data_IF_815525829973
#
_entry.id   IF_815525829973
#
_cell.length_a   1.000
_cell.length_b   1.000
_cell.length_c   1.000
_cell.angle_alpha   90.00
_cell.angle_beta   90.00
_cell.angle_gamma   90.00
#
_symmetry.space_group_name_H-M   'P 1'
#
loop_
_entity.id
_entity.type
_entity.pdbx_description
1 polymer ?
#
# COMPACT_ATOMS: atom_id res chain seq x y z
N UNK A 1 48.30 -23.70 92.86
CA UNK A 1 48.39 -23.16 94.04
C UNK A 1 47.38 -22.14 93.84
N UNK A 2 46.56 -22.38 95.23
CA UNK A 2 44.84 -21.50 94.83
C UNK A 2 45.66 -19.79 94.42
N UNK A 3 44.34 -19.08 93.88
CA UNK A 3 43.08 -18.23 94.34
C UNK A 3 42.13 -18.22 93.26
N UNK A 4 41.28 -17.64 94.35
CA UNK A 4 39.91 -17.93 93.94
C UNK A 4 39.08 -16.68 94.77
N UNK A 5 38.16 -15.52 94.23
CA UNK A 5 37.47 -14.40 94.25
C UNK A 5 36.59 -13.59 93.43
N UNK A 6 35.16 -14.11 93.21
CA UNK A 6 34.59 -14.42 94.30
C UNK A 6 33.53 -12.94 93.97
N UNK A 7 32.55 -12.93 93.12
CA UNK A 7 31.35 -11.65 94.18
C UNK A 7 30.05 -12.14 92.52
N UNK A 8 29.15 -12.81 93.22
CA UNK A 8 27.75 -12.67 93.69
C UNK A 8 27.02 -11.73 93.46
N UNK A 9 25.64 -12.44 92.36
CA UNK A 9 24.36 -12.76 92.48
C UNK A 9 23.42 -11.66 92.66
N UNK A 10 21.94 -11.63 92.51
CA UNK A 10 21.21 -13.37 92.12
C UNK A 10 20.04 -12.44 91.56
N UNK A 11 19.05 -13.35 90.96
CA UNK A 11 17.49 -13.28 90.79
C UNK A 11 16.94 -12.54 89.41
N UNK A 12 16.01 -14.07 88.66
CA UNK A 12 15.71 -13.82 87.41
C UNK A 12 14.08 -13.12 87.32
N UNK A 13 13.55 -12.67 86.15
CA UNK A 13 12.11 -13.32 85.79
C UNK A 13 11.96 -14.04 84.31
N UNK A 14 11.40 -15.22 84.32
CA UNK A 14 10.58 -16.22 83.46
C UNK A 14 10.06 -15.26 81.93
N UNK A 15 10.55 -15.84 81.03
CA UNK A 15 9.38 -16.65 79.99
C UNK A 15 8.28 -15.82 79.16
N UNK A 16 9.07 -15.43 78.36
CA UNK A 16 8.14 -14.99 77.00
C UNK A 16 8.38 -15.91 76.37
N UNK A 17 7.31 -16.36 75.87
CA UNK A 17 7.08 -17.67 74.87
C UNK A 17 6.68 -16.61 73.74
N UNK A 18 7.26 -16.93 72.46
CA UNK A 18 6.59 -16.73 71.54
C UNK A 18 6.49 -17.67 70.42
N UNK A 19 5.72 -18.17 69.77
CA UNK A 19 5.93 -19.40 69.18
C UNK A 19 5.98 -19.00 68.09
N UNK A 20 7.43 -19.37 66.95
CA UNK A 20 8.25 -18.91 66.26
C UNK A 20 7.68 -19.91 65.37
N UNK A 21 5.95 -19.49 64.27
CA UNK A 21 5.86 -19.75 62.73
C UNK A 21 6.32 -19.71 61.89
N UNK A 22 7.19 -21.06 61.55
CA UNK A 22 8.14 -20.88 60.18
C UNK A 22 7.03 -20.21 59.56
N UNK A 23 7.56 -19.55 58.79
CA UNK A 23 7.16 -18.63 57.10
C UNK A 23 7.69 -19.25 56.25
N UNK A 24 6.39 -20.14 55.71
CA UNK A 24 6.98 -21.07 54.70
C UNK A 24 7.58 -19.65 53.42
N UNK A 25 8.53 -20.69 53.36
CA UNK A 25 9.85 -20.08 52.08
C UNK A 25 9.02 -20.54 50.89
N UNK A 26 7.91 -19.84 50.11
CA UNK A 26 7.40 -20.19 48.75
C UNK A 26 8.70 -20.23 47.98
N UNK A 27 9.52 -21.11 47.94
CA UNK A 27 10.43 -21.78 46.74
C UNK A 27 9.50 -21.66 45.26
N UNK A 28 9.35 -20.84 44.58
CA UNK A 28 9.58 -21.33 43.37
C UNK A 28 8.34 -21.46 42.51
N UNK A 29 7.14 -20.54 42.73
CA UNK A 29 6.16 -20.26 41.52
C UNK A 29 7.33 -19.43 40.67
N UNK A 30 7.73 -19.52 39.66
CA UNK A 30 8.03 -18.46 38.66
C UNK A 30 6.85 -18.25 37.93
N UNK A 31 6.58 -16.76 38.14
CA UNK A 31 5.24 -15.71 37.24
C UNK A 31 5.74 -16.85 36.22
N UNK A 32 5.79 -17.17 35.13
CA UNK A 32 5.79 -16.68 33.65
C UNK A 32 5.39 -15.34 33.46
N UNK A 33 6.25 -14.65 33.48
CA UNK A 33 6.03 -13.34 32.62
C UNK A 33 5.61 -14.08 31.01
N UNK A 34 4.78 -14.11 31.06
CA UNK A 34 4.97 -13.41 29.43
C UNK A 34 4.61 -12.78 29.11
N UNK A 35 5.81 -12.27 28.69
CA UNK A 35 5.97 -11.35 27.10
C UNK A 35 5.40 -11.44 26.33
N UNK A 36 4.76 -10.47 26.21
CA UNK A 36 3.94 -10.69 24.88
C UNK A 36 4.48 -11.48 23.65
N UNK A 37 4.42 -12.24 23.46
CA UNK A 37 5.52 -12.92 22.48
C UNK A 37 4.95 -12.56 21.17
N UNK A 38 5.49 -11.77 20.06
CA UNK A 38 5.47 -11.16 19.25
C UNK A 38 4.38 -11.73 18.35
N UNK A 39 3.22 -12.01 18.34
CA UNK A 39 2.23 -12.67 17.99
C UNK A 39 3.07 -13.31 16.44
N UNK A 40 3.74 -14.09 15.95
CA UNK A 40 3.82 -14.36 14.94
C UNK A 40 2.83 -14.05 13.69
N UNK A 41 2.64 -13.16 13.00
CA UNK A 41 1.31 -12.88 11.90
C UNK A 41 0.68 -14.42 11.38
N UNK A 42 -0.46 -15.00 11.85
CA UNK A 42 -0.71 -16.16 11.42
C UNK A 42 -0.23 -15.85 9.78
N UNK A 43 0.36 -17.03 9.16
CA UNK A 43 0.27 -17.33 7.12
C UNK A 43 -0.22 -16.50 6.97
N UNK A 44 -1.83 -16.87 6.55
CA UNK A 44 -2.70 -16.56 5.78
C UNK A 44 -2.79 -14.82 5.89
N UNK A 45 -2.49 -14.23 7.14
CA UNK A 45 -2.62 -12.51 7.24
C UNK A 45 -1.29 -11.66 6.29
N UNK A 46 -0.13 -12.53 6.88
CA UNK A 46 1.36 -11.93 5.74
C UNK A 46 0.86 -12.38 4.19
N UNK A 47 0.28 -13.80 3.56
CA UNK A 47 -0.28 -13.98 2.23
C UNK A 47 -0.96 -12.96 1.79
N UNK A 48 -1.91 -12.58 2.59
CA UNK A 48 -2.80 -11.55 2.11
C UNK A 48 -1.96 -10.07 1.68
N UNK A 49 -1.39 -9.32 2.63
CA UNK A 49 -0.16 -8.24 2.50
C UNK A 49 0.38 -8.33 1.46
N UNK A 50 0.99 -9.43 1.61
CA UNK A 50 2.32 -9.59 0.41
C UNK A 50 1.74 -9.74 -1.10
N UNK A 51 0.56 -10.18 -0.89
CA UNK A 51 -0.39 -10.95 -2.01
C UNK A 51 -1.39 -8.94 -3.04
N UNK A 52 -1.70 -8.30 -1.86
CA UNK A 52 -1.87 -7.67 -2.43
C UNK A 52 -0.10 -5.79 -2.56
N UNK A 53 0.14 -6.30 -2.26
CA UNK A 53 1.51 -5.82 -2.24
C UNK A 53 2.24 -5.99 -3.62
N UNK A 54 2.00 -7.38 -4.31
CA UNK A 54 2.54 -7.83 -5.33
C UNK A 54 1.76 -7.92 -6.44
N UNK A 55 0.73 -7.66 -6.21
CA UNK A 55 -0.49 -7.19 -7.22
C UNK A 55 -0.45 -5.58 -7.79
N UNK A 56 -0.39 -4.83 -6.70
CA UNK A 56 0.12 -3.05 -6.88
C UNK A 56 1.13 -2.97 -7.65
N UNK A 57 2.25 -3.87 -7.56
CA UNK A 57 3.26 -3.86 -8.16
C UNK A 57 3.48 -3.87 -9.36
N UNK A 58 3.04 -5.02 -9.92
CA UNK A 58 2.64 -5.97 -11.20
C UNK A 58 1.49 -4.61 -12.22
N UNK A 59 0.64 -4.34 -11.34
CA UNK A 59 -0.75 -3.28 -12.26
C UNK A 59 0.58 -1.85 -12.41
N UNK A 60 1.27 -1.70 -11.24
CA UNK A 60 2.15 -0.46 -11.34
C UNK A 60 2.85 -0.10 -12.88
N UNK A 61 3.68 -1.17 -13.24
CA UNK A 61 4.44 -1.75 -14.03
C UNK A 61 3.98 -1.56 -15.78
N UNK A 62 2.32 -2.27 -15.52
CA UNK A 62 2.08 -2.81 -16.68
C UNK A 62 1.20 -0.85 -16.79
N UNK A 63 0.55 -0.06 -15.78
CA UNK A 63 0.38 1.53 -16.13
C UNK A 63 1.53 2.21 -16.40
N UNK A 64 2.47 2.04 -15.82
CA UNK A 64 3.81 2.76 -16.27
C UNK A 64 4.35 2.66 -17.67
N UNK A 65 4.17 1.59 -18.29
CA UNK A 65 4.40 0.87 -19.72
C UNK A 65 3.27 1.60 -20.62
N UNK A 66 2.31 1.67 -20.06
CA UNK A 66 1.06 1.65 -21.27
C UNK A 66 1.10 3.35 -20.81
N UNK A 67 1.24 4.14 -19.81
CA UNK A 67 1.30 5.73 -19.53
C UNK A 67 2.79 6.07 -20.57
N UNK A 68 3.96 5.36 -20.74
CA UNK A 68 4.93 5.69 -21.40
C UNK A 68 5.00 5.95 -22.88
N UNK A 69 4.12 4.95 -23.73
CA UNK A 69 3.21 5.07 -24.78
C UNK A 69 2.42 5.95 -25.01
N UNK A 70 1.56 6.14 -24.13
CA UNK A 70 0.64 7.07 -24.28
C UNK A 70 0.82 8.10 -24.32
N UNK A 71 2.20 8.74 -23.70
CA UNK A 71 2.88 9.84 -23.28
C UNK A 71 3.11 10.38 -24.66
N UNK A 72 3.88 9.13 -25.64
CA UNK A 72 4.59 9.50 -26.53
C UNK A 72 3.36 9.75 -28.18
N UNK A 73 2.23 9.31 -27.70
CA UNK A 73 1.49 9.93 -28.39
C UNK A 73 0.95 11.44 -28.57
N UNK A 74 1.48 11.93 -27.28
CA UNK A 74 0.96 13.47 -27.30
C UNK A 74 2.29 13.98 -27.85
N UNK A 75 3.02 13.95 -28.22
CA UNK A 75 4.47 14.75 -29.20
C UNK A 75 3.80 14.88 -30.48
N UNK A 76 2.86 14.19 -30.87
CA UNK A 76 2.22 14.23 -32.28
C UNK A 76 0.85 14.02 -32.01
N UNK A 77 0.11 14.54 -31.23
CA UNK A 77 -1.18 14.37 -30.84
C UNK A 77 -2.52 14.11 -32.02
N UNK A 78 -1.90 15.41 -33.15
CA UNK A 78 -2.94 15.44 -34.46
C UNK A 78 -2.81 14.16 -35.12
N UNK A 79 -1.70 13.83 -35.53
CA UNK A 79 -1.28 12.50 -36.11
C UNK A 79 -1.90 11.44 -35.25
N UNK A 80 -1.49 11.60 -34.36
CA UNK A 80 -1.45 9.74 -33.43
C UNK A 80 -2.88 9.79 -32.69
N UNK A 81 -3.55 11.10 -33.04
CA UNK A 81 -5.13 10.86 -32.38
C UNK A 81 -5.73 9.82 -31.92
N UNK A 82 -5.52 8.64 -32.69
CA UNK A 82 -6.60 7.40 -33.19
C UNK A 82 -4.96 6.64 -31.85
N UNK A 83 -4.37 6.51 -32.08
CA UNK A 83 -3.44 6.09 -31.18
C UNK A 83 -3.52 6.06 -29.64
N UNK A 84 -3.49 7.20 -29.46
CA UNK A 84 -3.92 8.36 -27.76
C UNK A 84 -5.15 7.88 -27.72
N UNK A 85 -6.26 8.06 -28.12
CA UNK A 85 -7.35 7.31 -27.77
C UNK A 85 -7.52 6.02 -27.78
N UNK A 86 -7.17 4.90 -28.33
CA UNK A 86 -6.82 3.76 -28.38
C UNK A 86 -5.86 3.17 -26.92
N UNK A 87 -4.84 3.28 -26.81
CA UNK A 87 -4.04 3.61 -25.34
C UNK A 87 -4.39 4.07 -24.22
N UNK A 88 -5.52 5.38 -24.48
CA UNK A 88 -6.14 6.16 -23.24
C UNK A 88 -7.08 4.62 -22.68
N UNK A 89 -8.18 4.53 -23.81
CA UNK A 89 -8.98 3.11 -22.97
C UNK A 89 -8.47 1.75 -22.58
N UNK A 90 -7.56 1.53 -23.46
CA UNK A 90 -6.56 0.06 -22.51
C UNK A 90 -6.54 0.69 -21.30
N UNK A 91 -5.33 1.87 -21.41
CA UNK A 91 -5.01 2.05 -19.70
C UNK A 91 -5.94 2.35 -18.58
N UNK A 92 -7.70 2.76 -19.00
CA UNK A 92 -8.36 2.99 -18.35
C UNK A 92 -8.77 1.58 -16.76
N UNK A 93 -9.08 0.48 -17.34
CA UNK A 93 -9.56 -0.38 -16.50
C UNK A 93 -8.15 -0.80 -15.74
N UNK A 94 -6.94 -0.85 -15.97
CA UNK A 94 -5.49 -1.37 -15.29
C UNK A 94 -5.47 0.24 -14.48
N UNK A 95 -5.35 1.20 -14.26
CA UNK A 95 -5.70 2.00 -13.82
C UNK A 95 -6.65 1.90 -12.84
N UNK A 96 -8.05 1.73 -12.63
CA UNK A 96 -9.28 1.56 -11.86
C UNK A 96 -8.10 0.33 -10.74
N UNK A 97 -7.86 -0.51 -11.20
CA UNK A 97 -7.31 -1.75 -10.48
C UNK A 97 -6.45 -1.28 -9.55
N UNK A 98 -5.31 -0.71 -10.41
CA UNK A 98 -4.29 0.00 -9.21
C UNK A 98 -5.34 1.03 -8.21
N UNK A 99 -5.82 1.63 -8.24
CA UNK A 99 -6.51 2.41 -7.27
C UNK A 99 -7.22 1.35 -6.91
N UNK A 100 -8.24 0.99 -6.85
CA UNK A 100 -8.67 -0.35 -5.79
C UNK A 100 -8.12 -1.17 -5.00
N UNK A 101 -6.78 -1.34 -5.62
CA UNK A 101 -6.01 -2.28 -4.72
C UNK A 101 -5.09 -1.13 -3.74
N UNK A 102 -4.40 -0.33 -3.94
CA UNK A 102 -4.20 0.89 -3.15
C UNK A 102 -5.11 1.73 -2.30
N UNK A 103 -6.64 1.80 -2.52
CA UNK A 103 -7.56 2.21 -1.70
C UNK A 103 -7.79 0.88 -1.08
N UNK A 104 -7.99 -0.13 -1.15
CA UNK A 104 -7.87 -1.14 0.00
C UNK A 104 -7.09 -1.16 0.58
N UNK A 105 -5.52 -0.85 0.09
CA UNK A 105 -4.66 -0.98 1.52
C UNK A 105 -4.63 0.44 2.46
N UNK A 106 -5.23 1.10 1.48
CA UNK A 106 -5.34 2.77 2.61
C UNK A 106 -6.81 1.99 4.25
N UNK A 107 -7.68 1.62 3.18
CA UNK A 107 -9.30 1.11 4.08
C UNK A 107 -8.43 0.49 4.99
N UNK A 108 -8.13 -0.52 4.92
CA UNK A 108 -7.32 -1.73 6.04
C UNK A 108 -6.33 -1.15 6.78
N UNK A 109 -5.62 -0.04 6.73
CA UNK A 109 -4.96 0.44 7.77
C UNK A 109 -5.72 1.38 8.38
N UNK A 110 -6.78 2.09 8.21
CA UNK A 110 -7.40 2.91 8.92
C UNK A 110 -8.69 2.16 10.01
N UNK A 111 -9.07 1.10 9.13
CA UNK A 111 -10.30 0.30 10.18
C UNK A 111 -9.14 -0.40 11.09
N UNK A 112 -8.02 -0.35 11.33
CA UNK A 112 -7.16 -0.98 12.37
C UNK A 112 -6.94 -2.30 12.19
N UNK A 113 -6.97 -2.84 10.91
CA UNK A 113 -6.43 -3.93 10.24
C UNK A 113 -4.80 -4.52 10.61
N UNK A 114 -4.83 -5.25 11.84
CA UNK A 114 -3.27 -5.61 12.65
C UNK A 114 -2.36 -6.05 11.57
N UNK A 115 -2.66 -6.38 10.38
CA UNK A 115 -1.84 -7.21 9.41
C UNK A 115 -1.36 -6.07 8.47
N UNK A 116 -1.98 -4.74 8.67
CA UNK A 116 -1.56 -3.59 7.42
C UNK A 116 -1.05 -2.94 8.60
N UNK A 117 -1.19 -2.68 9.75
CA UNK A 117 -0.68 -1.57 10.47
C UNK A 117 0.52 -1.66 11.16
N UNK A 118 0.93 -2.87 11.20
CA UNK A 118 2.36 -3.64 11.38
C UNK A 118 3.66 -3.16 10.42
N UNK A 119 2.86 -3.09 8.96
CA UNK A 119 3.80 -2.72 8.10
C UNK A 119 3.73 -1.66 7.97
N UNK A 120 3.75 -0.16 8.70
CA UNK A 120 3.75 0.82 8.91
C UNK A 120 2.73 1.70 8.29
N UNK A 121 2.51 2.89 8.39
CA UNK A 121 1.96 4.24 7.83
C UNK A 121 2.39 3.72 6.09
N UNK A 122 0.82 4.16 5.28
CA UNK A 122 0.86 4.85 4.10
C UNK A 122 1.49 5.75 4.07
N UNK A 123 3.03 6.12 3.38
CA UNK A 123 3.84 6.94 3.05
C UNK A 123 3.18 8.15 2.90
N UNK A 124 3.67 9.36 4.00
CA UNK A 124 3.33 10.60 4.20
C UNK A 124 2.48 11.65 2.98
N UNK A 125 3.43 11.56 2.30
CA UNK A 125 3.28 12.40 0.79
C UNK A 125 2.10 11.43 0.20
N UNK A 126 2.18 10.10 0.10
CA UNK A 126 0.83 9.62 -0.67
C UNK A 126 -0.61 10.03 -0.47
N UNK A 127 -0.52 10.54 1.02
CA UNK A 127 -1.79 9.97 2.25
C UNK A 127 -2.72 11.64 1.15
N UNK A 128 -1.75 12.80 0.92
CA UNK A 128 -2.24 13.90 0.01
C UNK A 128 -2.28 13.65 -1.39
N UNK A 129 -1.45 13.25 -1.86
CA UNK A 129 -1.18 13.09 -3.00
C UNK A 129 -1.79 12.27 -3.82
N UNK A 130 -2.04 11.09 -3.34
CA UNK A 130 -3.51 10.26 -3.59
C UNK A 130 -4.33 10.36 -3.92
N UNK A 131 -5.17 10.52 -2.80
CA UNK A 131 -6.56 11.72 -3.15
C UNK A 131 -6.67 12.62 -4.57
N UNK A 132 -5.67 13.43 -4.96
CA UNK A 132 -5.53 14.59 -5.61
C UNK A 132 -5.27 13.72 -6.84
N UNK A 133 -4.32 12.86 -7.07
CA UNK A 133 -4.39 12.12 -8.39
C UNK A 133 -5.25 11.30 -9.32
N UNK A 134 -5.84 10.55 -8.16
CA UNK A 134 -7.14 9.61 -8.11
C UNK A 134 -8.40 10.92 -8.57
N UNK A 135 -8.95 12.10 -8.19
CA UNK A 135 -9.46 13.20 -8.79
C UNK A 135 -9.29 13.25 -10.11
N UNK A 136 -7.72 13.99 -10.50
CA UNK A 136 -7.35 14.32 -11.48
C UNK A 136 -7.51 12.89 -12.69
N UNK A 137 -6.45 11.70 -12.51
CA UNK A 137 -7.22 10.82 -13.53
C UNK A 137 -8.33 10.76 -13.21
N UNK A 138 -9.55 10.41 -12.65
CA UNK A 138 -11.03 10.22 -13.03
C UNK A 138 -11.56 11.41 -14.28
N UNK A 139 -10.88 12.66 -13.77
CA UNK A 139 -11.80 14.00 -14.06
C UNK A 139 -10.89 13.85 -15.92
N UNK A 140 -9.69 13.35 -15.91
CA UNK A 140 -8.98 13.25 -17.71
C UNK A 140 -9.53 12.25 -17.99
N UNK A 141 -9.75 10.96 -18.15
CA UNK A 141 -10.41 9.93 -18.22
C UNK A 141 -12.54 10.39 -18.53
N UNK A 142 -13.13 11.20 -17.60
CA UNK A 142 -13.75 11.44 -18.19
C UNK A 142 -14.14 12.53 -19.23
N UNK A 143 -13.66 13.14 -19.25
CA UNK A 143 -13.51 14.20 -20.47
C UNK A 143 -12.56 13.86 -21.65
N UNK A 144 -11.67 12.71 -21.28
CA UNK A 144 -11.21 11.78 -22.91
C UNK A 144 -12.47 10.87 -23.24
N UNK A 145 -13.44 10.64 -22.64
CA UNK A 145 -14.51 9.66 -22.82
C UNK A 145 -15.47 10.47 -23.45
N UNK A 146 -15.66 11.69 -22.80
CA UNK A 146 -16.77 12.37 -23.04
C UNK A 146 -16.66 12.93 -24.71
N UNK A 147 -15.16 12.94 -24.94
CA UNK A 147 -15.09 13.94 -26.13
C UNK A 147 -15.15 12.80 -27.16
N UNK A 148 -14.88 11.91 -26.84
CA UNK A 148 -15.44 10.49 -28.07
C UNK A 148 -16.53 9.86 -28.01
N UNK A 149 -17.17 9.93 -27.42
CA UNK A 149 -18.41 9.14 -27.90
C UNK A 149 -19.74 9.95 -26.99
N UNK A 150 -19.83 11.34 -26.30
CA UNK A 150 -20.55 11.48 -25.57
C UNK A 150 -21.05 13.35 -25.43
N UNK A 151 -20.23 14.13 -26.30
CA UNK A 151 -20.19 15.49 -26.14
C UNK A 151 -20.81 16.25 -27.58
N UNK A 152 -21.59 16.43 -27.17
CA UNK A 152 -22.35 17.43 -27.99
C UNK A 152 -21.53 18.44 -28.83
N UNK A 153 -21.42 18.72 -30.13
CA UNK A 153 -20.49 19.32 -30.47
C UNK A 153 -20.23 20.66 -30.39
N UNK A 154 -21.02 21.49 -29.87
CA UNK A 154 -21.12 22.64 -29.20
C UNK A 154 -20.42 23.12 -27.72
N UNK A 155 -20.05 22.11 -27.60
CA UNK A 155 -19.02 21.62 -26.26
C UNK A 155 -18.40 20.74 -26.16
N UNK A 156 -17.62 20.05 -27.32
CA UNK A 156 -16.52 19.95 -27.62
C UNK A 156 -15.10 21.02 -27.19
N UNK A 157 -15.43 22.14 -27.41
CA UNK A 157 -13.82 23.21 -27.53
C UNK A 157 -13.78 23.12 -25.91
N UNK A 158 -14.82 23.35 -25.00
CA UNK A 158 -14.97 23.58 -24.21
C UNK A 158 -14.19 22.32 -23.29
N UNK A 159 -14.56 21.20 -23.64
CA UNK A 159 -14.54 19.92 -23.04
C UNK A 159 -13.06 19.84 -23.30
N UNK A 160 -12.26 20.37 -24.47
CA UNK A 160 -11.06 19.73 -24.73
C UNK A 160 -9.86 20.37 -24.07
N UNK A 161 -10.58 21.67 -23.49
CA UNK A 161 -9.75 22.74 -22.70
C UNK A 161 -9.92 22.29 -21.31
N UNK A 162 -10.84 22.07 -21.02
CA UNK A 162 -10.61 21.12 -19.76
C UNK A 162 -10.14 19.66 -20.29
N UNK A 163 -9.90 19.19 -20.53
CA UNK A 163 -9.04 17.68 -20.69
C UNK A 163 -7.79 17.83 -20.85
N UNK A 164 -7.34 19.23 -21.61
CA UNK A 164 -5.91 19.77 -22.14
C UNK A 164 -5.08 20.48 -20.22
N UNK A 165 -6.31 21.15 -19.22
CA UNK A 165 -5.73 21.90 -18.59
C UNK A 165 -6.35 20.78 -17.12
N UNK A 166 -6.97 19.70 -17.03
CA UNK A 166 -6.66 18.41 -15.80
C UNK A 166 -5.20 17.72 -16.23
N UNK A 167 -5.25 17.43 -17.39
CA UNK A 167 -3.70 16.93 -18.30
C UNK A 167 -2.53 17.34 -17.78
N UNK A 168 -2.33 18.85 -18.05
CA UNK A 168 -1.38 19.59 -17.32
C UNK A 168 -1.24 19.24 -15.51
N UNK A 169 -2.22 19.92 -14.55
CA UNK A 169 -2.47 19.58 -13.43
C UNK A 169 -1.90 18.01 -13.34
N UNK A 170 -2.81 17.01 -13.78
CA UNK A 170 -2.31 15.57 -13.76
C UNK A 170 -0.73 14.86 -14.30
N UNK A 171 -0.51 15.61 -15.10
CA UNK A 171 1.33 15.11 -15.74
C UNK A 171 2.39 15.41 -14.54
N UNK A 172 1.71 16.94 -14.14
CA UNK A 172 2.66 17.95 -13.08
C UNK A 172 3.06 16.46 -11.40
N UNK A 173 1.38 16.35 -11.13
CA UNK A 173 1.17 15.43 -9.91
C UNK A 173 2.06 13.83 -10.07
N UNK A 174 1.73 13.69 -11.51
CA UNK A 174 1.85 12.37 -11.64
C UNK A 174 3.46 11.88 -11.66
N UNK A 175 4.05 12.37 -12.50
CA UNK A 175 5.61 13.10 -12.43
C UNK A 175 6.26 12.80 -10.97
N UNK A 176 6.00 13.92 -10.55
CA UNK A 176 6.18 13.99 -8.70
C UNK A 176 6.00 12.77 -8.01
N UNK A 177 5.01 11.31 -8.46
CA UNK A 177 4.70 10.48 -7.90
C UNK A 177 5.41 9.70 -8.00
N UNK A 178 5.43 9.75 -9.20
CA UNK A 178 6.54 8.96 -10.08
C UNK A 178 7.96 8.57 -9.67
N UNK A 179 8.31 9.90 -9.81
CA UNK A 179 9.83 10.07 -9.40
C UNK A 179 10.15 9.73 -8.00
N UNK A 180 9.47 10.00 -7.09
CA UNK A 180 9.49 10.20 -6.00
C UNK A 180 9.34 8.69 -5.51
N UNK A 181 8.75 7.50 -6.38
CA UNK A 181 8.62 6.66 -5.93
C UNK A 181 10.03 5.54 -6.74
N UNK A 182 10.39 6.24 -7.79
CA UNK A 182 11.78 5.93 -8.45
C UNK A 182 12.69 6.32 -7.35
N UNK A 183 12.98 7.10 -7.16
CA UNK A 183 14.20 7.55 -6.03
C UNK A 183 13.91 6.65 -4.68
N UNK A 184 13.12 6.34 -4.30
CA UNK A 184 12.78 5.81 -2.85
C UNK A 184 13.20 3.99 -3.35
N UNK A 185 12.87 3.82 -4.78
CA UNK A 185 13.25 2.73 -5.19
C UNK A 185 14.98 2.25 -4.81
N UNK A 186 15.52 3.25 -5.81
CA UNK A 186 16.73 3.05 -6.22
C UNK A 186 17.71 3.68 -4.79
N UNK A 187 17.54 4.39 -4.03
CA UNK A 187 17.97 4.44 -2.51
C UNK A 187 18.21 3.43 -1.74
N UNK A 188 16.48 2.59 -1.84
CA UNK A 188 16.47 1.16 -1.00
C UNK A 188 16.17 -0.03 -1.23
N UNK A 189 16.91 0.03 -2.79
CA UNK A 189 16.32 -1.38 -3.25
C UNK A 189 17.85 -2.62 -3.42
N UNK A 190 19.23 -2.11 -2.56
CA UNK A 190 20.15 -2.98 -3.53
C UNK A 190 19.85 -4.51 -3.08
N UNK A 191 19.97 -4.64 -1.19
CA UNK A 191 19.86 -5.90 -0.12
C UNK A 191 18.71 -6.44 -0.42
N UNK A 192 17.54 -5.77 -0.40
CA UNK A 192 16.13 -5.98 0.30
C UNK A 192 15.01 -7.00 -1.46
N UNK A 193 15.86 -6.58 -2.32
CA UNK A 193 15.07 -7.49 -3.78
C UNK A 193 15.59 -8.69 -4.20
N UNK A 194 16.88 -9.16 -3.71
CA UNK A 194 17.41 -10.15 -4.09
C UNK A 194 16.69 -11.42 -3.40
N UNK A 195 16.37 -11.10 -2.18
CA UNK A 195 15.42 -12.10 -1.04
C UNK A 195 14.23 -12.24 -0.84
N UNK A 196 13.14 -11.50 -1.54
CA UNK A 196 11.69 -11.88 -1.81
C UNK A 196 11.73 -12.51 -3.05
N UNK A 197 12.02 -12.18 -4.35
CA UNK A 197 11.73 -12.87 -5.45
C UNK A 197 11.23 -14.41 -5.66
N UNK A 198 12.60 -14.79 -4.60
CA UNK A 198 13.04 -16.65 -4.48
C UNK A 198 11.95 -17.36 -3.68
N UNK A 199 10.86 -16.58 -3.29
CA UNK A 199 9.36 -17.03 -2.74
C UNK A 199 8.38 -17.02 -3.61
N UNK A 200 8.51 -18.41 -3.89
CA UNK A 200 6.98 -18.96 -4.90
C UNK A 200 6.10 -18.65 -3.97
N UNK A 201 4.57 -18.01 -3.96
CA UNK A 201 3.26 -18.57 -3.23
C UNK A 201 2.25 -18.12 -3.72
N UNK A 202 1.27 -19.03 -3.29
CA UNK A 202 0.29 -19.61 -3.64
C UNK A 202 -0.70 -18.18 -3.59
N UNK A 203 -1.53 -18.44 -5.12
CA UNK A 203 -2.29 -17.03 -5.69
C UNK A 203 -1.80 -16.30 -6.06
N UNK A 204 -0.96 -16.92 -7.32
CA UNK A 204 -0.40 -16.01 -8.37
C UNK A 204 -1.05 -15.91 -9.61
N UNK A 205 -2.36 -16.75 -10.13
CA UNK A 205 -3.09 -17.60 -10.52
C UNK A 205 -3.79 -16.20 -10.49
N UNK A 206 -4.66 -15.77 -9.55
CA UNK A 206 -5.73 -14.73 -8.95
C UNK A 206 -5.30 -13.60 -9.38
N UNK A 207 -4.01 -13.47 -9.41
CA UNK A 207 -3.19 -11.82 -9.45
C UNK A 207 -3.62 -11.47 -10.65
N UNK A 208 -2.73 -13.05 -12.01
CA UNK A 208 -2.73 -13.06 -13.23
C UNK A 208 -3.67 -12.69 -13.83
N UNK A 209 -4.81 -13.07 -13.51
CA UNK A 209 -6.28 -13.22 -14.00
C UNK A 209 -6.65 -11.65 -13.92
N UNK A 210 -6.92 -10.85 -13.00
CA UNK A 210 -7.01 -9.72 -12.73
C UNK A 210 -6.30 -8.70 -13.72
N UNK A 211 -4.97 -9.02 -13.63
CA UNK A 211 -3.99 -7.96 -14.83
C UNK A 211 -4.74 -8.37 -16.06
N UNK A 212 -4.29 -9.82 -16.19
CA UNK A 212 -5.35 -10.13 -17.93
C UNK A 212 -6.63 -9.67 -17.88
N UNK A 213 -7.89 -9.75 -17.34
CA UNK A 213 -8.80 -9.19 -17.05
C UNK A 213 -9.07 -7.79 -17.63
N UNK A 214 -8.04 -7.01 -16.44
CA UNK A 214 -8.09 -5.35 -16.54
C UNK A 214 -7.62 -5.04 -18.14
N UNK A 215 -6.43 -5.69 -18.49
CA UNK A 215 -6.16 -5.71 -19.93
C UNK A 215 -7.04 -6.00 -20.86
N UNK A 216 -7.47 -7.37 -21.12
CA UNK A 216 -8.44 -7.92 -21.85
C UNK A 216 -9.57 -6.60 -22.15
N UNK A 217 -10.23 -6.30 -20.80
CA UNK A 217 -11.63 -5.45 -20.68
C UNK A 217 -11.20 -4.43 -21.41
N UNK A 218 -10.03 -3.57 -20.93
CA UNK A 218 -9.50 -2.28 -21.86
C UNK A 218 -9.20 -2.26 -23.44
N UNK A 219 -8.48 -3.48 -23.94
CA UNK A 219 -8.97 -3.74 -25.25
C UNK A 219 -9.91 -3.77 -25.77
N UNK A 220 -10.60 -4.51 -25.18
CA UNK A 220 -12.22 -4.86 -25.71
C UNK A 220 -12.89 -3.01 -26.53
N UNK A 221 -12.94 -2.33 -24.32
CA UNK A 221 -13.18 -0.87 -24.69
C UNK A 221 -12.52 0.04 -25.94
N UNK A 222 -11.19 -0.46 -26.15
CA UNK A 222 -10.59 -0.17 -27.34
C UNK A 222 -11.30 -0.05 -28.45
N UNK A 223 -11.08 -1.44 -28.82
CA UNK A 223 -11.68 -2.12 -30.10
C UNK A 223 -12.98 -1.55 -30.65
N UNK A 224 -13.95 -1.27 -29.48
CA UNK A 224 -15.00 -0.80 -29.60
C UNK A 224 -15.64 0.41 -29.80
N UNK A 225 -14.42 1.55 -29.06
CA UNK A 225 -14.47 2.96 -29.20
C UNK A 225 -13.91 4.00 -29.89
N UNK A 226 -12.70 2.63 -30.61
CA UNK A 226 -11.82 3.91 -31.12
C UNK A 226 -12.27 4.01 -32.86
N UNK A 227 -13.08 3.45 -33.32
CA UNK A 227 -13.35 3.45 -34.79
C UNK A 227 -14.03 4.79 -34.88
N UNK A 228 -15.00 5.28 -33.52
CA UNK A 228 -15.54 6.33 -33.50
C UNK A 228 -14.86 7.48 -33.56
N UNK A 229 -13.19 7.51 -33.24
CA UNK A 229 -12.31 8.84 -33.12
C UNK A 229 -12.44 9.23 -34.38
N UNK A 230 -12.33 8.43 -35.86
CA UNK A 230 -12.39 8.93 -36.86
C UNK A 230 -12.66 9.86 -38.20
N UNK A 231 -13.82 10.58 -37.19
CA UNK A 231 -14.59 12.00 -37.48
C UNK A 231 -13.42 13.75 -36.96
N UNK A 232 -12.69 13.21 -36.35
CA UNK A 232 -12.17 14.87 -35.69
C UNK A 232 -10.86 15.49 -36.69
N UNK A 233 -11.75 15.90 -37.42
CA UNK A 233 -10.50 17.18 -38.41
C UNK A 233 -10.59 18.30 -37.10
N UNK A 234 -9.31 18.34 -37.07
CA UNK A 234 -8.85 19.64 -36.63
C UNK A 234 -8.76 20.83 -37.38
#
# INVERSE_FOLDING_TARGET
>A
MRYTVSVDRPRAPRANAWPSRPVPVDRGRSVPRTAPKHARPRPARRASVEGNERLTAGIAVVVFILLFFEGLTILSVHSLLRWHVFLGLVLIPPVFAKIASTSWRFTRYYIGSPSYRRRGPPPAVLRLLGPVLVVLTVALFATGVALVVGAPVSLRPQLLQWHRLVFVAWFGVTAIHVLGHLADTLTLAPRDWLRRTRRQVRGASVRQWVLAFSLVAGLLAALWVTPYATGWKF
#
